data_IF_692452507633
#
_entry.id   IF_692452507633
#
_cell.length_a   1.000
_cell.length_b   1.000
_cell.length_c   1.000
_cell.angle_alpha   90.00
_cell.angle_beta   90.00
_cell.angle_gamma   90.00
#
_symmetry.space_group_name_H-M   'P 1'
#
loop_
_entity.id
_entity.type
_entity.pdbx_description
1 polymer ?
#
# COMPACT_ATOMS: atom_id res chain seq x y z
N UNK A 1 -19.95 6.74 26.23
CA UNK A 1 -18.20 7.00 25.43
C UNK A 1 -18.19 6.45 24.19
N UNK A 2 -18.03 6.44 23.32
CA UNK A 2 -17.44 5.94 21.78
C UNK A 2 -15.99 6.73 21.45
N UNK A 3 -15.35 5.78 21.85
CA UNK A 3 -13.90 5.60 21.04
C UNK A 3 -13.88 5.34 19.83
N UNK A 4 -13.97 5.47 18.68
CA UNK A 4 -13.45 4.93 17.35
C UNK A 4 -12.88 3.49 17.43
N UNK A 5 -12.48 2.53 17.21
CA UNK A 5 -11.38 1.89 16.97
C UNK A 5 -10.20 2.16 16.18
N UNK A 6 -9.23 2.65 15.87
CA UNK A 6 -8.29 2.93 15.11
C UNK A 6 -7.47 1.36 14.53
N UNK A 7 -6.69 2.12 13.69
CA UNK A 7 -5.62 1.33 13.27
C UNK A 7 -4.76 1.28 13.74
N UNK A 8 -3.65 0.50 14.17
CA UNK A 8 -2.23 0.61 14.76
C UNK A 8 -1.67 1.74 14.36
N UNK A 9 -1.70 2.33 13.40
CA UNK A 9 -1.36 3.57 12.78
C UNK A 9 -1.89 4.92 13.15
N UNK A 10 -3.14 4.50 13.65
CA UNK A 10 -3.86 5.56 14.34
C UNK A 10 -4.98 6.03 13.13
N UNK A 11 -4.78 5.39 11.86
CA UNK A 11 -5.94 5.60 11.06
C UNK A 11 -6.67 5.28 10.98
N UNK A 12 -8.17 5.61 10.43
CA UNK A 12 -9.20 4.56 10.55
C UNK A 12 -9.36 3.57 10.09
N UNK A 13 -8.17 3.16 8.88
CA UNK A 13 -7.81 2.02 8.37
C UNK A 13 -7.68 0.46 9.57
N UNK A 14 -8.41 -0.22 9.01
CA UNK A 14 -7.45 -1.56 10.15
C UNK A 14 -6.93 -2.84 8.94
N UNK A 15 -5.96 -2.17 8.35
CA UNK A 15 -5.17 -2.80 7.11
C UNK A 15 -3.80 -2.75 7.23
N UNK A 16 -2.75 -3.42 7.41
CA UNK A 16 -1.51 -2.84 7.48
C UNK A 16 -0.88 -2.68 5.83
N UNK A 17 -1.88 -2.52 5.18
CA UNK A 17 -1.28 -1.49 3.93
C UNK A 17 -0.23 -0.77 4.15
N UNK A 18 -1.12 0.19 4.44
CA UNK A 18 0.20 1.63 4.33
C UNK A 18 1.09 1.52 5.07
N UNK A 19 1.14 0.19 6.09
CA UNK A 19 2.63 0.61 6.41
C UNK A 19 3.77 -0.32 5.80
N UNK A 20 3.01 -1.63 4.85
CA UNK A 20 3.25 -2.34 3.74
C UNK A 20 4.25 -1.21 2.28
N UNK A 21 3.09 -0.27 2.22
CA UNK A 21 3.31 0.34 1.12
C UNK A 21 4.79 1.92 1.70
N UNK A 22 4.66 2.01 2.70
CA UNK A 22 6.36 2.94 3.39
C UNK A 22 7.02 2.45 3.46
N UNK A 23 6.93 1.21 3.80
CA UNK A 23 8.56 0.29 3.55
C UNK A 23 8.78 -0.13 2.65
N UNK A 24 8.19 -0.99 1.79
CA UNK A 24 8.39 -1.15 0.58
C UNK A 24 9.40 0.35 -0.55
N UNK A 25 8.20 1.35 -0.77
CA UNK A 25 8.65 2.68 -1.05
C UNK A 25 10.23 2.89 -0.45
N UNK A 26 10.40 3.00 0.68
CA UNK A 26 11.64 3.44 1.34
C UNK A 26 12.90 2.12 0.74
N UNK A 27 12.39 1.09 0.59
CA UNK A 27 13.77 -0.02 -0.06
C UNK A 27 14.34 0.50 -1.49
N UNK A 28 13.13 0.07 -2.20
CA UNK A 28 12.74 0.37 -3.68
C UNK A 28 13.63 1.86 -3.95
N UNK A 29 13.50 3.20 -3.03
CA UNK A 29 14.30 4.66 -3.67
C UNK A 29 15.92 4.21 -2.66
N UNK A 30 15.74 3.25 -1.71
CA UNK A 30 17.12 3.30 -0.65
C UNK A 30 18.32 2.62 -1.86
N UNK A 31 17.40 1.61 -2.09
CA UNK A 31 18.37 0.60 -3.56
C UNK A 31 18.43 1.39 -5.56
N UNK A 32 17.59 2.70 -5.60
CA UNK A 32 17.51 3.17 -6.72
C UNK A 32 17.05 2.25 -7.70
N UNK A 33 16.05 1.45 -7.03
CA UNK A 33 15.71 0.56 -7.97
C UNK A 33 14.83 1.33 -9.65
N UNK A 34 14.97 0.82 -10.45
CA UNK A 34 14.25 1.54 -11.25
C UNK A 34 12.70 1.29 -11.93
N UNK A 35 12.22 2.53 -11.88
CA UNK A 35 10.75 2.23 -12.15
C UNK A 35 10.82 1.46 -14.05
N UNK A 36 9.52 0.91 -13.52
CA UNK A 36 9.12 0.17 -15.11
C UNK A 36 8.41 1.21 -15.82
N UNK A 37 8.81 1.97 -17.57
CA UNK A 37 8.46 3.06 -17.88
C UNK A 37 6.97 2.10 -18.41
N UNK A 38 6.36 0.80 -18.16
CA UNK A 38 5.17 0.62 -18.63
C UNK A 38 4.78 -0.45 -17.21
N UNK A 39 3.46 -0.23 -16.79
CA UNK A 39 2.85 -0.88 -15.73
C UNK A 39 2.21 -2.08 -16.30
N UNK A 40 2.12 -2.14 -17.44
CA UNK A 40 1.05 -3.41 -18.39
C UNK A 40 -0.33 -2.91 -17.82
N UNK A 41 -1.00 -3.20 -18.54
CA UNK A 41 -2.18 -3.61 -18.83
C UNK A 41 -3.42 -3.75 -17.68
N UNK A 42 -4.12 -3.21 -17.24
CA UNK A 42 -4.80 -3.23 -15.95
C UNK A 42 -5.26 -5.02 -15.92
N UNK A 43 -4.91 -5.49 -14.89
CA UNK A 43 -5.73 -6.80 -13.78
C UNK A 43 -7.22 -6.99 -14.08
N UNK A 44 -7.83 -7.95 -15.10
CA UNK A 44 -9.31 -8.34 -15.12
C UNK A 44 -9.68 -9.32 -13.51
N UNK A 45 -9.92 -8.83 -12.67
CA UNK A 45 -10.13 -9.32 -11.24
C UNK A 45 -11.32 -10.14 -11.46
N UNK A 46 -12.52 -10.01 -12.05
CA UNK A 46 -13.38 -10.34 -12.11
C UNK A 46 -14.25 -10.64 -13.68
N UNK A 47 -14.50 -11.62 -14.16
CA UNK A 47 -15.04 -12.12 -14.72
C UNK A 47 -16.82 -12.12 -14.86
N UNK A 48 -17.22 -12.10 -16.37
CA UNK A 48 -18.64 -12.05 -16.52
C UNK A 48 -19.46 -13.43 -16.31
#
# INVERSE_FOLDING_TARGET
MNAPKRGSDGSPHMTAAPLFHNIASWLMRRENVPLSPDPGPPLILQAT
#
